data_IF_976135477509
#
_entry.id   IF_976135477509
#
_cell.length_a   1.000
_cell.length_b   1.000
_cell.length_c   1.000
_cell.angle_alpha   90.00
_cell.angle_beta   90.00
_cell.angle_gamma   90.00
#
_symmetry.space_group_name_H-M   'P 1'
#
loop_
_entity.id
_entity.type
_entity.pdbx_description
1 polymer ?
#
# COMPACT_ATOMS: atom_id res chain seq x y z
N UNK A 1 -12.98 12.40 22.85
CA UNK A 1 -11.60 12.47 22.98
C UNK A 1 -10.50 11.34 23.26
N UNK A 2 -11.22 10.34 24.65
CA UNK A 2 -10.79 9.18 24.99
C UNK A 2 -10.14 7.69 23.79
N UNK A 3 -11.26 7.55 23.18
CA UNK A 3 -11.84 6.47 22.28
C UNK A 3 -10.69 6.84 20.76
N UNK A 4 -10.22 8.10 20.31
CA UNK A 4 -9.01 7.94 19.40
C UNK A 4 -7.60 7.53 19.91
N UNK A 5 -7.36 7.75 21.36
CA UNK A 5 -6.13 7.55 22.00
C UNK A 5 -5.48 5.89 22.25
N UNK A 6 -6.78 5.02 22.72
CA UNK A 6 -7.14 4.04 22.63
C UNK A 6 -7.20 2.96 21.38
N UNK A 7 -7.54 3.46 20.45
CA UNK A 7 -7.52 3.07 18.97
C UNK A 7 -6.07 2.62 18.53
N UNK A 8 -5.46 4.21 18.83
CA UNK A 8 -4.17 4.11 18.24
C UNK A 8 -2.81 3.51 18.91
N UNK A 9 -3.14 3.19 20.11
CA UNK A 9 -2.26 2.51 20.98
C UNK A 9 -2.83 1.18 20.77
N UNK A 10 -3.80 0.45 20.73
CA UNK A 10 -4.35 -0.68 20.15
C UNK A 10 -3.49 -1.24 18.96
N UNK A 11 -3.72 -0.66 17.69
CA UNK A 11 -3.22 -0.66 16.53
C UNK A 11 -0.84 -0.86 16.46
N UNK A 12 -1.09 -0.03 17.52
CA UNK A 12 0.66 0.25 17.55
C UNK A 12 1.18 -0.93 18.33
N UNK A 13 0.09 -1.71 19.66
CA UNK A 13 0.71 -2.65 20.33
C UNK A 13 0.57 -4.26 19.45
N UNK A 14 -1.25 -4.32 18.72
CA UNK A 14 -0.70 -5.42 17.55
C UNK A 14 0.10 -5.05 16.44
N UNK A 15 0.34 -4.46 15.86
CA UNK A 15 1.58 -4.28 14.56
C UNK A 15 2.85 -4.47 15.38
N UNK A 16 3.06 -3.92 16.81
CA UNK A 16 3.87 -4.50 17.36
C UNK A 16 4.64 -5.73 17.94
N UNK A 17 3.80 -6.54 17.47
CA UNK A 17 3.63 -8.19 18.40
C UNK A 17 4.74 -8.69 16.85
N UNK A 18 5.19 -10.20 17.89
CA UNK A 18 6.21 -10.96 17.52
C UNK A 18 5.88 -11.41 16.31
N UNK A 19 6.64 -11.40 14.97
CA UNK A 19 6.14 -12.33 13.68
C UNK A 19 5.97 -10.95 12.66
N UNK A 20 5.48 -9.76 13.06
CA UNK A 20 4.61 -9.03 12.27
C UNK A 20 5.63 -8.05 11.00
N UNK A 21 7.00 -8.31 11.55
CA UNK A 21 7.87 -7.65 10.56
C UNK A 21 9.20 -8.94 9.51
N UNK A 22 8.18 -10.15 9.87
CA UNK A 22 8.58 -11.49 9.03
C UNK A 22 8.24 -11.42 7.83
N UNK A 23 9.03 -11.68 7.30
CA UNK A 23 9.06 -11.68 5.02
C UNK A 23 7.90 -12.59 4.99
N UNK A 24 7.05 -13.15 4.30
CA UNK A 24 6.15 -13.58 3.75
C UNK A 24 5.73 -13.98 2.00
N UNK A 25 6.21 -15.27 1.24
CA UNK A 25 5.93 -14.90 0.29
C UNK A 25 4.54 -14.67 -0.41
N UNK A 26 4.54 -14.08 -1.21
CA UNK A 26 3.00 -14.05 -2.11
C UNK A 26 3.29 -14.33 -3.24
N UNK A 27 2.64 -15.65 -3.66
CA UNK A 27 2.41 -16.28 -4.91
C UNK A 27 0.96 -15.92 -5.66
N UNK A 28 1.11 -14.88 -6.76
CA UNK A 28 -0.11 -14.14 -7.69
C UNK A 28 -0.56 -14.77 -8.92
N UNK A 29 -1.32 -15.04 -9.65
CA UNK A 29 -1.74 -14.61 -10.54
C UNK A 29 -2.81 -13.99 -10.98
N UNK A 30 -2.95 -12.61 -11.59
CA UNK A 30 -3.33 -12.02 -12.07
C UNK A 30 -3.35 -11.87 -13.80
N UNK A 31 -4.69 -10.90 -13.78
CA UNK A 31 -4.62 -10.44 -15.13
C UNK A 31 -4.23 -8.88 -15.61
N UNK A 32 -3.26 -8.62 -16.76
CA UNK A 32 -2.66 -7.53 -16.49
C UNK A 32 -3.68 -6.34 -16.04
N UNK A 33 -5.01 -6.30 -16.40
CA UNK A 33 -5.84 -4.97 -15.92
C UNK A 33 -5.78 -5.45 -14.68
N UNK A 34 -5.61 -6.64 -13.83
CA UNK A 34 -5.98 -6.40 -12.59
C UNK A 34 -4.74 -5.67 -11.98
N UNK A 35 -3.51 -6.57 -12.40
CA UNK A 35 -2.37 -5.42 -12.12
C UNK A 35 -2.37 -4.49 -11.55
N UNK A 36 -3.02 -3.87 -13.15
CA UNK A 36 -2.54 -2.09 -12.97
C UNK A 36 -3.64 -1.87 -11.97
N UNK A 37 -5.00 -2.43 -12.04
CA UNK A 37 -6.17 -1.73 -11.05
C UNK A 37 -5.66 -2.04 -9.43
N UNK A 38 -4.83 -3.04 -9.21
CA UNK A 38 -4.24 -3.29 -7.63
C UNK A 38 -3.15 -2.43 -7.88
N UNK A 39 -1.98 -2.00 -8.52
CA UNK A 39 -0.97 -0.78 -8.57
C UNK A 39 -1.66 0.75 -7.89
N UNK A 40 -2.67 0.86 -8.77
CA UNK A 40 -3.40 1.85 -8.67
C UNK A 40 -3.74 2.50 -7.31
N UNK A 41 -4.84 0.92 -6.89
CA UNK A 41 -5.95 0.90 -6.09
C UNK A 41 -3.92 1.21 -4.74
N UNK A 42 -3.24 0.74 -4.72
CA UNK A 42 -1.85 0.75 -3.62
C UNK A 42 -1.59 2.05 -3.54
N UNK A 43 -1.50 2.80 -4.84
CA UNK A 43 -1.00 4.20 -4.64
C UNK A 43 -1.79 4.87 -4.35
N UNK A 44 -2.82 5.09 -4.58
CA UNK A 44 -3.88 5.71 -3.81
C UNK A 44 -4.40 5.83 -2.35
N UNK A 45 -4.40 4.34 -2.05
CA UNK A 45 -4.14 3.77 -0.70
C UNK A 45 -3.33 4.77 0.48
N UNK A 46 -1.92 5.19 -0.38
CA UNK A 46 -0.31 5.21 0.19
C UNK A 46 -0.76 6.60 0.44
N UNK A 47 -1.18 7.01 -0.75
CA UNK A 47 -1.26 8.80 -0.65
C UNK A 47 -2.38 9.00 0.39
N UNK A 48 -3.61 8.48 0.03
CA UNK A 48 -4.78 9.03 1.15
C UNK A 48 -4.13 8.52 2.67
N UNK A 49 -3.42 7.37 2.86
CA UNK A 49 -3.57 6.76 4.49
C UNK A 49 -2.53 8.34 5.17
N UNK A 50 -2.02 9.22 4.68
CA UNK A 50 -1.55 10.27 5.33
C UNK A 50 -2.65 11.51 6.31
N UNK A 51 -4.12 11.11 5.36
CA UNK A 51 -5.37 12.41 5.63
C UNK A 51 -5.93 11.25 6.45
N UNK A 52 -6.04 10.19 6.64
CA UNK A 52 -7.29 9.10 6.93
C UNK A 52 -6.81 8.11 8.13
N UNK A 53 -6.97 8.73 9.37
CA UNK A 53 -6.26 7.93 10.66
C UNK A 53 -7.10 6.53 10.94
N UNK A 54 -8.08 6.35 10.28
CA UNK A 54 -8.72 5.12 10.41
C UNK A 54 -8.16 3.88 9.43
N UNK A 55 -7.32 4.32 8.79
CA UNK A 55 -6.83 3.33 7.65
C UNK A 55 -5.44 2.56 8.25
N UNK A 56 -5.31 1.22 8.18
CA UNK A 56 -4.31 0.30 8.39
C UNK A 56 -2.61 0.64 8.07
N UNK A 57 -2.76 0.77 7.15
CA UNK A 57 -1.78 1.80 6.65
C UNK A 57 -1.29 3.38 7.11
N UNK A 58 -2.36 3.77 7.85
CA UNK A 58 -2.03 5.06 8.75
C UNK A 58 -1.08 4.70 9.50
N UNK A 59 -1.37 3.39 10.31
CA UNK A 59 -1.06 2.78 11.65
C UNK A 59 0.70 2.21 11.11
N UNK A 60 0.85 1.64 9.86
CA UNK A 60 1.92 0.71 9.67
C UNK A 60 2.99 1.20 9.38
N UNK A 61 2.98 3.25 9.32
CA UNK A 61 4.18 4.15 9.44
C UNK A 61 4.58 3.95 7.84
N UNK A 62 6.11 4.80 8.20
CA UNK A 62 6.22 5.22 6.81
C UNK A 62 7.17 3.87 6.07
N UNK A 63 7.68 3.14 6.94
CA UNK A 63 8.85 1.60 6.33
C UNK A 63 7.53 1.22 5.49
N UNK A 64 6.44 0.55 6.63
CA UNK A 64 5.57 -0.36 5.38
C UNK A 64 5.41 0.24 4.02
N UNK A 65 5.16 1.62 4.15
CA UNK A 65 4.82 3.13 3.15
C UNK A 65 5.74 2.56 1.83
N UNK A 66 6.88 2.66 2.52
CA UNK A 66 7.98 3.26 1.40
C UNK A 66 8.44 1.26 0.76
N UNK A 67 8.42 -0.09 1.49
CA UNK A 67 8.10 -1.06 1.03
C UNK A 67 7.06 -1.34 0.12
N UNK A 68 5.56 -1.40 0.53
CA UNK A 68 4.80 -1.41 -0.61
C UNK A 68 4.45 -0.23 -1.51
N UNK A 69 5.53 1.04 -1.49
CA UNK A 69 6.07 1.88 -2.71
C UNK A 69 6.80 1.11 -4.11
N UNK A 70 8.02 0.04 -3.28
CA UNK A 70 8.89 -0.52 -3.86
C UNK A 70 8.04 -1.92 -4.80
N UNK A 71 6.93 -2.63 -4.00
CA UNK A 71 6.38 -3.55 -4.40
C UNK A 71 5.37 -3.17 -6.06
N UNK A 72 4.69 -2.63 -5.26
CA UNK A 72 4.40 -2.05 -6.55
C UNK A 72 5.15 -1.65 -7.89
N UNK A 73 6.25 -0.82 -7.74
CA UNK A 73 7.43 -0.77 -9.03
C UNK A 73 7.61 -1.69 -9.67
N UNK A 74 8.03 -3.22 -8.53
CA UNK A 74 8.30 -4.43 -9.10
C UNK A 74 7.25 -5.01 -9.12
N UNK A 75 5.99 -4.79 -9.46
CA UNK A 75 4.89 -6.23 -9.61
C UNK A 75 4.82 -5.03 -11.19
N UNK A 76 5.00 -3.52 -11.32
CA UNK A 76 4.46 -3.29 -12.62
C UNK A 76 5.47 -3.49 -13.78
N UNK A 77 7.16 -3.28 -13.66
CA UNK A 77 7.97 -3.46 -14.04
C UNK A 77 7.73 -5.25 -14.94
N UNK A 78 7.91 -6.05 -13.45
CA UNK A 78 7.81 -7.53 -13.81
C UNK A 78 6.46 -8.19 -14.76
N UNK A 79 4.79 -7.20 -14.87
CA UNK A 79 4.39 -7.56 -15.47
C UNK A 79 4.50 -6.79 -16.96
N UNK A 80 5.25 -5.47 -16.85
CA UNK A 80 5.70 -5.34 -18.64
C UNK A 80 4.60 -3.52 -18.53
N UNK A 81 4.38 -3.27 -17.23
CA UNK A 81 3.41 -2.48 -17.26
C UNK A 81 3.72 -0.96 -16.99
N UNK A 82 4.85 -0.24 -16.66
CA UNK A 82 5.42 0.78 -16.34
C UNK A 82 5.15 1.75 -17.08
N UNK A 83 5.25 1.96 -18.59
CA UNK A 83 4.77 2.59 -19.22
C UNK A 83 3.94 3.08 -19.44
N UNK A 84 2.77 1.89 -19.38
CA UNK A 84 1.55 2.17 -19.49
C UNK A 84 0.73 2.99 -18.12
N UNK A 85 0.84 2.28 -17.07
CA UNK A 85 0.81 2.92 -15.90
C UNK A 85 1.16 4.39 -16.24
N UNK A 86 2.23 5.02 -16.37
CA UNK A 86 2.87 5.90 -16.55
C UNK A 86 2.06 6.80 -17.00
N UNK A 87 1.46 6.55 -18.29
CA UNK A 87 0.53 7.34 -19.20
C UNK A 87 -0.93 7.66 -19.50
N UNK A 88 -1.29 6.34 -18.25
CA UNK A 88 -2.45 6.18 -17.62
C UNK A 88 -2.26 7.75 -16.75
N UNK A 89 -1.54 7.69 -15.90
CA UNK A 89 -1.35 8.73 -14.58
C UNK A 89 -1.51 10.08 -15.40
N UNK A 90 -0.91 10.24 -17.01
CA UNK A 90 -0.65 11.76 -16.99
C UNK A 90 -2.69 11.88 -17.83
N UNK A 91 -2.95 11.11 -18.02
CA UNK A 91 -4.30 11.29 -18.70
C UNK A 91 -5.24 11.47 -17.76
N UNK A 92 -5.11 11.03 -16.70
CA UNK A 92 -6.08 10.85 -15.05
C UNK A 92 -5.85 11.92 -14.85
N UNK A 93 -4.71 13.05 -15.04
CA UNK A 93 -4.36 14.07 -14.02
C UNK A 93 -4.86 15.43 -14.83
N UNK A 94 -5.41 15.15 -16.37
CA UNK A 94 -5.85 16.21 -16.69
C UNK A 94 -7.55 16.33 -16.82
#
# INVERSE_FOLDING_TARGET
MENKVEINLLFETLLSSPGMNEEIKLDMKLTRKATLALAAGLQAGLTGAKEAPSSLLFFAGEAVATDLGEFIEKLLFKAGLTEVNQKLQQLSKT
#
